data_IF_521091807915
#
_entry.id   IF_521091807915
#
_cell.length_a   1.000
_cell.length_b   1.000
_cell.length_c   1.000
_cell.angle_alpha   90.00
_cell.angle_beta   90.00
_cell.angle_gamma   90.00
#
_symmetry.space_group_name_H-M   'P 1'
#
loop_
_entity.id
_entity.type
_entity.pdbx_description
1 polymer ?
#
# COMPACT_ATOMS: atom_id res chain seq x y z
N UNK A 1 -1.53 -127.15 68.99
CA UNK A 1 -1.55 -127.02 70.34
C UNK A 1 -0.94 -125.83 70.30
N UNK A 2 -1.18 -124.62 71.30
CA UNK A 2 -1.29 -123.03 71.37
C UNK A 2 0.31 -122.58 72.04
N UNK A 3 0.58 -121.30 71.60
CA UNK A 3 1.60 -120.40 72.27
C UNK A 3 3.02 -120.90 72.43
N UNK A 4 3.70 -119.44 72.42
CA UNK A 4 4.87 -119.82 73.10
C UNK A 4 5.99 -118.24 72.69
N UNK A 5 6.40 -118.11 74.19
CA UNK A 5 8.01 -117.12 73.65
C UNK A 5 8.92 -118.55 73.42
N UNK A 6 10.02 -117.80 72.47
CA UNK A 6 11.67 -118.38 72.81
C UNK A 6 12.68 -117.53 72.08
N UNK A 7 13.57 -117.01 72.29
CA UNK A 7 15.62 -116.85 72.34
C UNK A 7 15.66 -117.11 70.59
N UNK A 8 16.84 -116.61 70.52
CA UNK A 8 17.66 -116.70 69.93
C UNK A 8 17.88 -118.01 68.46
N UNK A 9 18.45 -116.79 67.46
CA UNK A 9 19.84 -117.06 66.71
C UNK A 9 20.74 -115.81 66.02
N UNK A 10 21.64 -115.81 66.46
CA UNK A 10 22.70 -114.92 65.80
C UNK A 10 23.12 -114.97 64.37
N UNK A 11 23.15 -114.12 63.59
CA UNK A 11 24.57 -113.53 62.40
C UNK A 11 24.46 -114.91 60.88
N UNK A 12 25.14 -114.12 60.02
CA UNK A 12 25.56 -113.20 59.27
C UNK A 12 25.55 -112.33 58.40
N UNK A 13 25.95 -111.51 58.96
CA UNK A 13 26.54 -110.07 57.45
C UNK A 13 26.91 -111.02 56.25
N UNK A 14 25.82 -110.24 55.18
CA UNK A 14 26.34 -110.21 53.43
C UNK A 14 26.55 -108.75 53.23
N UNK A 15 27.74 -108.75 52.59
CA UNK A 15 28.36 -107.13 52.24
C UNK A 15 27.31 -107.30 51.11
N UNK A 16 26.94 -105.86 50.41
CA UNK A 16 26.39 -105.81 49.23
C UNK A 16 27.23 -105.61 48.47
N UNK A 17 26.66 -106.63 47.07
CA UNK A 17 28.16 -106.26 45.39
C UNK A 17 28.00 -105.02 45.04
N UNK A 18 29.68 -104.70 44.18
CA UNK A 18 30.20 -103.70 44.26
C UNK A 18 29.46 -103.04 42.51
N UNK A 19 28.45 -103.70 41.69
CA UNK A 19 27.49 -103.07 40.95
C UNK A 19 26.10 -102.33 41.46
N UNK A 20 25.41 -102.54 42.44
CA UNK A 20 24.38 -102.12 42.85
C UNK A 20 25.04 -100.61 43.53
N UNK A 21 26.36 -100.67 43.98
CA UNK A 21 26.86 -99.33 44.47
C UNK A 21 27.15 -98.01 43.33
N UNK A 22 27.52 -98.77 42.06
CA UNK A 22 27.73 -97.85 41.20
C UNK A 22 26.75 -97.40 40.64
N UNK A 23 25.60 -97.99 40.59
CA UNK A 23 24.60 -97.72 40.03
C UNK A 23 23.87 -96.63 40.69
N UNK A 24 23.71 -96.61 42.22
CA UNK A 24 23.49 -95.65 42.74
C UNK A 24 24.31 -94.49 42.91
N UNK A 25 25.20 -94.49 42.69
CA UNK A 25 26.19 -93.51 42.59
C UNK A 25 25.66 -92.26 41.35
N UNK A 26 25.97 -93.41 40.20
CA UNK A 26 25.56 -92.95 38.79
C UNK A 26 23.53 -92.06 38.68
N UNK A 27 23.30 -92.40 39.99
CA UNK A 27 21.67 -92.09 39.66
C UNK A 27 21.63 -90.69 40.80
N UNK A 28 22.47 -90.60 41.79
CA UNK A 28 22.67 -89.37 42.96
C UNK A 28 24.12 -88.62 42.03
N UNK A 29 24.50 -88.73 41.46
CA UNK A 29 25.18 -87.59 40.52
C UNK A 29 24.24 -87.14 39.17
N UNK A 30 23.13 -88.13 38.58
CA UNK A 30 22.51 -87.38 37.69
C UNK A 30 21.90 -86.45 38.29
N UNK A 31 21.39 -87.23 39.53
CA UNK A 31 20.50 -86.14 40.22
C UNK A 31 20.49 -84.57 40.64
N UNK A 32 21.83 -84.91 41.31
CA UNK A 32 23.12 -83.34 41.71
C UNK A 32 22.50 -82.96 40.52
N UNK A 33 23.40 -83.32 39.13
CA UNK A 33 23.37 -82.71 38.18
C UNK A 33 22.00 -81.77 37.19
N UNK A 34 20.64 -82.49 37.21
CA UNK A 34 19.85 -82.17 37.45
C UNK A 34 19.10 -81.38 38.40
N UNK A 35 19.46 -81.02 40.15
CA UNK A 35 18.86 -80.12 40.51
C UNK A 35 20.47 -78.76 40.41
N UNK A 36 21.50 -78.98 39.76
CA UNK A 36 22.15 -78.31 39.43
C UNK A 36 21.11 -77.13 38.44
N UNK A 37 20.97 -78.04 37.23
CA UNK A 37 20.66 -77.28 35.92
C UNK A 37 19.41 -76.96 36.46
N UNK A 38 18.62 -77.25 37.02
CA UNK A 38 17.20 -76.59 37.71
C UNK A 38 17.21 -75.43 38.63
N UNK A 39 17.98 -75.02 39.46
CA UNK A 39 18.80 -74.40 39.82
C UNK A 39 19.45 -72.63 38.82
N UNK A 40 20.16 -73.65 38.29
CA UNK A 40 20.29 -72.34 37.10
C UNK A 40 19.26 -72.00 35.94
N UNK A 41 18.26 -72.56 35.82
CA UNK A 41 17.10 -72.19 35.06
C UNK A 41 16.56 -71.29 35.78
N UNK A 42 15.81 -72.07 37.09
CA UNK A 42 14.99 -70.72 38.19
C UNK A 42 15.96 -69.47 38.40
N UNK A 43 17.40 -69.37 38.32
CA UNK A 43 18.12 -68.29 38.49
C UNK A 43 17.83 -67.54 37.15
N UNK A 44 18.16 -68.10 35.68
CA UNK A 44 17.85 -67.45 34.90
C UNK A 44 16.53 -66.78 34.54
N UNK A 45 15.71 -67.59 34.84
CA UNK A 45 14.23 -67.27 34.82
C UNK A 45 14.18 -65.72 35.64
N UNK A 46 14.37 -66.01 37.00
CA UNK A 46 14.33 -64.84 37.73
C UNK A 46 15.11 -63.89 37.44
N UNK A 47 16.11 -63.66 36.48
CA UNK A 47 17.04 -62.96 36.00
C UNK A 47 16.31 -62.38 35.40
N UNK A 48 15.93 -63.03 34.10
CA UNK A 48 14.98 -62.24 33.08
C UNK A 48 13.72 -62.04 33.05
N UNK A 49 12.36 -62.42 34.33
CA UNK A 49 11.95 -61.52 34.55
C UNK A 49 12.13 -60.35 35.29
N UNK A 50 12.90 -60.52 36.20
CA UNK A 50 13.93 -59.01 36.94
C UNK A 50 13.92 -57.81 35.41
N UNK A 51 14.88 -58.40 34.09
CA UNK A 51 15.08 -57.45 33.22
C UNK A 51 13.64 -56.70 32.60
N UNK A 52 12.44 -58.16 32.51
CA UNK A 52 11.78 -57.54 31.40
C UNK A 52 10.94 -56.40 32.49
N UNK A 53 11.01 -56.36 34.28
CA UNK A 53 10.27 -55.48 35.00
C UNK A 53 11.33 -54.30 34.60
N UNK A 54 12.01 -54.13 34.69
CA UNK A 54 13.29 -53.15 34.25
C UNK A 54 13.31 -52.33 33.13
N UNK A 55 12.92 -52.89 32.40
CA UNK A 55 12.51 -53.06 30.69
C UNK A 55 11.26 -51.94 30.57
N UNK A 56 10.19 -52.81 31.35
CA UNK A 56 8.87 -51.84 30.61
C UNK A 56 8.44 -51.25 31.97
N UNK A 57 9.41 -50.75 33.03
CA UNK A 57 9.43 -49.51 33.82
C UNK A 57 10.48 -48.36 32.90
N UNK A 58 11.63 -48.40 32.41
CA UNK A 58 11.77 -47.57 31.24
C UNK A 58 11.41 -47.28 29.97
N UNK A 59 10.17 -48.00 29.50
CA UNK A 59 9.57 -47.93 28.33
C UNK A 59 8.24 -47.18 28.93
N UNK A 60 7.96 -47.18 30.36
CA UNK A 60 6.93 -46.22 30.47
C UNK A 60 7.36 -44.77 31.08
N UNK A 61 8.28 -44.80 31.12
CA UNK A 61 9.20 -43.84 31.65
C UNK A 61 9.22 -42.68 30.41
N UNK A 62 10.11 -43.66 29.50
CA UNK A 62 10.14 -42.96 27.61
C UNK A 62 8.84 -42.34 26.87
N UNK A 63 8.02 -43.82 27.08
CA UNK A 63 6.92 -43.75 26.50
C UNK A 63 6.02 -42.40 27.38
N UNK A 64 5.72 -41.88 28.49
CA UNK A 64 5.53 -40.85 29.53
C UNK A 64 6.08 -39.94 28.75
N UNK A 65 7.37 -39.37 28.82
CA UNK A 65 8.00 -38.65 28.58
C UNK A 65 7.91 -37.67 27.00
N UNK A 66 8.12 -39.03 26.08
CA UNK A 66 7.37 -38.63 24.66
C UNK A 66 6.26 -38.07 24.40
N UNK A 67 5.23 -38.59 25.18
CA UNK A 67 3.53 -38.05 25.29
C UNK A 67 3.49 -37.10 25.83
N UNK A 68 4.45 -36.12 26.67
CA UNK A 68 4.38 -34.85 27.25
C UNK A 68 5.11 -34.24 25.75
N UNK A 69 6.15 -34.43 25.22
CA UNK A 69 6.76 -33.37 24.45
C UNK A 69 5.71 -33.53 23.58
N UNK A 70 5.14 -34.24 22.95
CA UNK A 70 3.97 -34.30 21.81
C UNK A 70 2.91 -33.39 22.28
N UNK A 71 2.33 -33.41 22.97
CA UNK A 71 1.31 -32.63 23.78
C UNK A 71 2.04 -30.60 23.88
N UNK A 72 2.92 -31.04 24.57
CA UNK A 72 3.72 -29.28 24.16
C UNK A 72 3.82 -29.11 22.80
N UNK A 73 4.19 -29.38 21.94
CA UNK A 73 4.49 -29.64 20.52
C UNK A 73 3.10 -29.14 19.81
N UNK A 74 2.00 -29.84 19.92
CA UNK A 74 0.82 -29.82 20.01
C UNK A 74 0.23 -28.23 20.28
N UNK A 75 0.42 -28.43 21.64
CA UNK A 75 -0.20 -27.07 22.60
C UNK A 75 0.75 -25.54 21.92
N UNK A 76 1.53 -25.65 21.49
CA UNK A 76 2.46 -24.09 20.55
C UNK A 76 2.02 -24.01 19.63
N UNK A 77 1.85 -25.53 18.86
CA UNK A 77 1.28 -25.10 17.36
C UNK A 77 0.11 -24.56 17.19
N UNK A 78 -1.29 -25.25 18.48
CA UNK A 78 -2.27 -24.71 18.10
C UNK A 78 -2.33 -22.90 18.89
N UNK A 79 -1.59 -22.48 19.38
CA UNK A 79 -1.14 -21.11 19.94
C UNK A 79 -0.43 -20.83 18.85
N UNK A 80 0.12 -20.97 17.86
CA UNK A 80 0.96 -20.46 17.21
C UNK A 80 0.02 -20.19 15.96
N UNK A 81 -1.04 -20.98 15.54
CA UNK A 81 -1.88 -20.94 14.65
C UNK A 81 -3.39 -19.97 14.88
N UNK A 82 -3.70 -20.04 16.33
CA UNK A 82 -4.71 -19.05 16.82
C UNK A 82 -4.63 -17.46 16.83
N UNK A 83 -2.65 -17.12 17.09
CA UNK A 83 -2.08 -15.82 16.65
C UNK A 83 -2.29 -15.71 15.20
N UNK A 84 -2.19 -16.71 14.61
CA UNK A 84 -1.74 -16.16 13.30
C UNK A 84 -3.43 -16.00 12.63
N UNK A 85 -4.45 -16.56 12.64
CA UNK A 85 -5.66 -16.58 12.60
C UNK A 85 -6.29 -14.96 13.28
N UNK A 86 -6.01 -14.78 14.52
CA UNK A 86 -6.34 -13.50 14.99
C UNK A 86 -5.67 -12.16 14.35
N UNK A 87 -4.17 -12.14 13.65
CA UNK A 87 -3.59 -11.30 12.87
C UNK A 87 -5.02 -10.28 12.47
N UNK A 88 -5.03 -8.55 12.22
CA UNK A 88 -5.69 -8.19 11.12
C UNK A 88 -5.17 -8.27 10.30
N UNK A 89 -3.66 -8.43 10.05
CA UNK A 89 -2.65 -8.26 8.41
C UNK A 89 -3.30 -9.44 7.75
N UNK A 90 -3.46 -9.74 6.40
CA UNK A 90 -3.61 -11.03 6.02
C UNK A 90 -2.02 -11.36 5.78
N UNK A 91 -1.93 -12.12 6.61
CA UNK A 91 -0.45 -13.40 5.77
C UNK A 91 -0.78 -14.23 5.13
N UNK A 92 0.22 -14.34 3.91
CA UNK A 92 0.35 -15.53 3.23
C UNK A 92 1.79 -15.46 2.94
N UNK A 93 1.87 -17.00 2.65
CA UNK A 93 3.37 -18.15 2.63
C UNK A 93 3.59 -18.42 1.73
N UNK A 94 4.65 -18.22 1.00
CA UNK A 94 4.42 -18.68 -0.83
C UNK A 94 6.09 -19.28 -0.80
N UNK A 95 5.93 -20.67 -1.78
CA UNK A 95 7.51 -21.55 -1.60
C UNK A 95 8.11 -20.72 -2.47
N UNK A 96 8.80 -21.95 -3.15
CA UNK A 96 10.18 -21.25 -4.11
C UNK A 96 9.51 -21.57 -5.35
N UNK A 97 8.74 -22.32 -5.56
CA UNK A 97 7.91 -22.32 -7.07
C UNK A 97 6.69 -20.92 -7.10
N UNK A 98 6.30 -20.06 -6.11
CA UNK A 98 5.85 -19.23 -6.59
C UNK A 98 3.97 -19.39 -5.68
N UNK A 99 4.14 -20.27 -5.54
CA UNK A 99 2.58 -21.28 -4.81
C UNK A 99 2.36 -20.71 -3.71
N UNK A 100 0.98 -20.57 -3.30
CA UNK A 100 0.41 -20.08 -1.97
C UNK A 100 0.51 -21.08 -1.49
N UNK A 101 0.88 -21.49 -0.21
CA UNK A 101 0.98 -22.44 0.96
C UNK A 101 0.03 -22.37 1.63
N UNK A 102 -0.01 -21.39 2.28
CA UNK A 102 -0.39 -20.87 3.77
C UNK A 102 -1.52 -19.62 3.70
N UNK A 103 -2.24 -19.27 3.75
CA UNK A 103 -2.86 -17.98 4.12
C UNK A 103 -3.87 -18.08 5.46
N UNK A 104 -3.78 -17.06 6.22
CA UNK A 104 -4.31 -16.55 7.29
C UNK A 104 -6.21 -15.99 6.92
N UNK A 105 -6.55 -16.10 7.63
CA UNK A 105 -7.97 -16.00 7.23
C UNK A 105 -8.45 -14.30 6.89
N UNK A 106 -7.90 -13.43 7.15
CA UNK A 106 -7.67 -11.89 6.99
C UNK A 106 -6.90 -11.87 5.70
N UNK A 107 -6.32 -12.89 4.94
CA UNK A 107 -5.77 -13.18 3.79
C UNK A 107 -7.16 -13.09 3.16
N UNK A 108 -7.60 -14.34 3.30
CA UNK A 108 -8.79 -14.81 2.48
C UNK A 108 -9.69 -13.63 2.58
N UNK A 109 -9.95 -13.19 3.33
CA UNK A 109 -10.86 -12.00 3.58
C UNK A 109 -10.80 -10.70 2.49
N UNK A 110 -9.32 -10.32 2.40
CA UNK A 110 -8.82 -9.28 1.68
C UNK A 110 -9.18 -9.85 0.09
N UNK A 111 -8.68 -10.94 -0.22
CA UNK A 111 -8.28 -11.18 -1.49
C UNK A 111 -9.30 -12.44 -2.24
N UNK A 112 -9.62 -13.33 -1.19
CA UNK A 112 -10.61 -13.98 -1.73
C UNK A 112 -10.57 -15.41 -1.81
N UNK A 113 -11.31 -16.18 -2.25
CA UNK A 113 -10.92 -17.78 -2.70
C UNK A 113 -10.73 -17.96 -3.89
N UNK A 114 -10.35 -18.84 -4.36
CA UNK A 114 -9.21 -19.42 -3.86
C UNK A 114 -7.70 -18.76 -3.76
N UNK A 115 -6.97 -19.54 -2.91
CA UNK A 115 -5.66 -18.70 -2.57
C UNK A 115 -4.67 -20.07 -2.28
N UNK A 116 -5.06 -20.69 -1.51
CA UNK A 116 -3.55 -22.06 -1.06
C UNK A 116 -3.99 -22.46 -2.83
N UNK A 117 -2.74 -23.04 -3.05
CA UNK A 117 -2.46 -24.11 -4.33
C UNK A 117 -2.53 -23.47 -5.35
N UNK A 118 -2.99 -21.61 -5.55
CA UNK A 118 -2.37 -20.89 -7.22
C UNK A 118 -1.22 -20.52 -6.89
N UNK A 119 -0.97 -19.51 -7.98
CA UNK A 119 0.16 -19.44 -8.00
C UNK A 119 0.09 -18.17 -7.52
N UNK A 120 1.26 -17.38 -6.74
CA UNK A 120 0.91 -15.85 -6.45
C UNK A 120 0.84 -14.90 -7.69
N UNK A 121 1.34 -14.73 -8.63
CA UNK A 121 1.21 -13.97 -10.08
C UNK A 121 -0.20 -14.40 -10.25
N UNK A 122 -0.83 -15.07 -9.95
CA UNK A 122 -2.17 -15.21 -10.65
C UNK A 122 -3.74 -14.58 -9.94
N UNK A 123 -3.16 -15.15 -8.30
CA UNK A 123 -4.02 -13.91 -7.65
C UNK A 123 -3.31 -12.46 -7.48
N UNK A 124 -2.40 -12.14 -7.77
CA UNK A 124 -2.03 -10.34 -8.24
C UNK A 124 -2.94 -10.39 -9.30
N UNK A 125 -3.09 -10.79 -10.53
CA UNK A 125 -3.56 -10.49 -11.30
C UNK A 125 -5.17 -10.60 -11.44
N UNK A 126 -5.58 -11.32 -10.64
CA UNK A 126 -7.25 -11.85 -10.21
C UNK A 126 -8.00 -10.40 -9.33
N UNK A 127 -6.89 -9.46 -8.28
CA UNK A 127 -7.20 -9.31 -7.25
C UNK A 127 -6.95 -7.60 -7.32
N UNK A 128 -5.51 -7.24 -8.00
CA UNK A 128 -4.91 -6.61 -7.27
C UNK A 128 -5.10 -5.25 -8.70
N UNK A 129 -5.41 -4.29 -8.96
CA UNK A 129 -5.51 -3.14 -10.06
C UNK A 129 -4.33 -2.27 -9.82
N UNK A 130 -2.99 -2.43 -9.83
CA UNK A 130 -2.09 -1.54 -9.86
C UNK A 130 -1.87 -0.58 -10.40
N UNK A 131 -2.22 0.63 -10.02
CA UNK A 131 -2.08 2.11 -10.16
C UNK A 131 -0.65 2.80 -10.04
N UNK A 132 -0.04 3.62 -10.91
CA UNK A 132 1.21 4.11 -11.12
C UNK A 132 1.73 4.91 -9.85
N UNK A 133 0.37 5.28 -8.88
CA UNK A 133 0.52 6.21 -7.74
C UNK A 133 0.85 5.15 -6.37
N UNK A 134 0.64 3.63 -6.66
CA UNK A 134 0.69 2.82 -5.70
C UNK A 134 2.30 2.80 -4.85
N UNK A 135 3.02 2.75 -5.37
CA UNK A 135 4.15 2.86 -4.41
C UNK A 135 4.14 2.24 -3.61
N UNK A 136 4.44 1.33 -2.49
CA UNK A 136 4.65 0.38 -1.51
C UNK A 136 3.25 0.00 -0.90
N UNK A 137 2.16 0.77 -1.47
CA UNK A 137 0.60 0.34 -1.51
C UNK A 137 0.12 -0.34 -3.00
N UNK A 138 -1.06 -1.02 -2.66
CA UNK A 138 -1.66 -1.36 -4.24
C UNK A 138 -2.84 -1.57 -3.87
N UNK A 139 -3.69 -0.90 -4.86
CA UNK A 139 -5.19 -0.65 -4.91
C UNK A 139 -5.48 -2.08 -5.83
N UNK A 140 -7.02 -2.69 -4.53
CA UNK A 140 -7.83 -3.74 -5.11
C UNK A 140 -8.87 -3.27 -6.46
N UNK A 141 -9.31 -4.14 -6.93
CA UNK A 141 -10.21 -4.18 -7.84
C UNK A 141 -12.07 -4.04 -6.72
N UNK A 142 -11.85 -4.38 -5.90
CA UNK A 142 -13.03 -3.99 -5.00
C UNK A 142 -13.05 -2.32 -4.39
N UNK A 143 -11.75 -2.18 -4.97
CA UNK A 143 -11.36 -0.61 -3.86
C UNK A 143 -10.81 -0.31 -2.84
N UNK A 144 -10.30 -1.39 -1.94
CA UNK A 144 -9.83 -1.33 -0.96
C UNK A 144 -8.38 -1.01 -1.50
N UNK A 145 -7.47 -0.37 -0.45
CA UNK A 145 -6.46 0.05 -0.39
C UNK A 145 -5.38 -0.65 0.54
N UNK A 146 -4.19 -1.59 0.01
CA UNK A 146 -3.27 -2.61 0.79
C UNK A 146 -2.16 -1.53 0.51
N UNK A 147 -1.36 -1.97 2.52
CA UNK A 147 0.26 -2.09 1.79
C UNK A 147 0.63 -3.63 1.57
N UNK A 148 1.72 -3.69 1.60
CA UNK A 148 2.86 -5.07 0.68
C UNK A 148 3.98 -5.12 1.47
N UNK A 149 4.63 -5.49 2.20
CA UNK A 149 5.63 -6.33 2.95
C UNK A 149 5.95 -7.61 2.47
N UNK A 150 7.05 -7.89 1.88
CA UNK A 150 7.68 -8.58 1.38
C UNK A 150 8.73 -9.08 2.13
N UNK A 151 9.23 -10.55 3.06
CA UNK A 151 10.15 -11.17 3.39
C UNK A 151 10.27 -12.08 3.00
N UNK A 152 11.70 -12.56 2.83
CA UNK A 152 12.19 -13.76 2.41
C UNK A 152 12.15 -14.78 3.76
N UNK A 153 11.90 -16.06 4.20
CA UNK A 153 12.12 -17.08 4.95
C UNK A 153 13.72 -17.45 5.30
N UNK A 154 14.16 -17.67 6.02
CA UNK A 154 15.19 -18.03 6.42
C UNK A 154 16.09 -19.45 6.38
N UNK A 155 14.63 -20.45 6.56
CA UNK A 155 14.93 -21.84 6.83
C UNK A 155 14.81 -22.68 5.60
N UNK A 156 13.63 -21.85 4.60
CA UNK A 156 13.30 -22.70 3.34
C UNK A 156 13.31 -21.74 2.25
N UNK A 157 13.59 -22.23 0.67
CA UNK A 157 13.36 -21.07 -0.35
C UNK A 157 11.53 -20.60 -0.13
N UNK A 158 11.49 -19.75 0.10
CA UNK A 158 9.88 -18.88 -0.42
C UNK A 158 9.60 -17.77 0.37
N UNK A 159 8.64 -16.92 0.34
CA UNK A 159 8.42 -15.70 1.21
C UNK A 159 7.50 -15.63 1.47
N UNK A 160 7.36 -14.52 2.84
CA UNK A 160 6.33 -14.62 3.19
C UNK A 160 5.94 -12.97 2.97
N UNK A 161 4.11 -13.16 2.62
CA UNK A 161 3.95 -11.57 2.25
C UNK A 161 2.59 -11.07 3.31
N UNK A 162 2.65 -9.87 4.08
CA UNK A 162 2.32 -9.04 4.83
C UNK A 162 1.61 -8.20 3.43
N UNK A 163 -0.17 -8.32 4.12
CA UNK A 163 -0.97 -7.43 3.43
C UNK A 163 -1.56 -6.58 4.50
N UNK A 164 -1.69 -5.14 4.56
CA UNK A 164 -2.06 -4.60 5.85
C UNK A 164 -3.18 -3.59 4.70
N UNK A 165 -4.58 -3.66 5.55
CA UNK A 165 -5.61 -2.66 5.02
C UNK A 165 -5.22 -1.41 5.25
N UNK A 166 -5.16 -0.61 4.33
CA UNK A 166 -5.23 0.96 4.52
C UNK A 166 -6.00 1.53 4.47
N UNK A 167 -7.53 1.22 3.59
CA UNK A 167 -8.69 1.63 3.23
C UNK A 167 -9.23 2.40 4.35
N UNK A 168 -9.82 2.46 5.28
CA UNK A 168 -10.00 3.60 6.66
C UNK A 168 -9.00 4.48 7.15
N UNK A 169 -8.04 4.12 7.00
CA UNK A 169 -6.62 5.31 7.29
C UNK A 169 -6.37 6.56 6.32
N UNK A 170 -6.51 6.04 5.01
CA UNK A 170 -6.50 6.81 3.68
C UNK A 170 -7.66 7.49 4.14
N UNK A 171 -9.11 7.21 3.79
CA UNK A 171 -10.55 7.48 3.78
C UNK A 171 -10.24 8.87 4.86
N UNK A 172 -10.29 8.52 6.33
CA UNK A 172 -9.51 9.47 7.61
C UNK A 172 -8.56 10.33 6.80
N UNK A 173 -7.38 9.97 6.42
CA UNK A 173 -6.60 10.80 6.53
C UNK A 173 -7.28 12.13 4.94
N UNK A 174 -7.71 11.23 3.96
CA UNK A 174 -8.82 12.64 2.80
C UNK A 174 -9.70 13.41 3.50
N UNK A 175 -10.40 12.67 4.21
CA UNK A 175 -11.33 13.46 5.35
C UNK A 175 -10.44 15.24 5.83
N UNK A 176 -9.96 14.48 6.60
CA UNK A 176 -9.11 15.44 7.63
C UNK A 176 -8.40 16.45 6.41
N UNK A 177 -7.53 16.29 5.49
CA UNK A 177 -7.35 17.31 4.80
C UNK A 177 -8.24 18.12 3.33
N UNK A 178 -9.45 17.66 3.78
CA UNK A 178 -10.73 18.26 2.98
C UNK A 178 -11.22 19.13 4.36
N UNK A 179 -11.32 18.71 5.22
CA UNK A 179 -11.45 19.64 6.52
C UNK A 179 -10.53 20.75 6.66
N UNK A 180 -9.16 20.48 7.05
CA UNK A 180 -7.71 21.70 6.77
C UNK A 180 -8.16 22.78 5.98
N UNK A 181 -8.08 22.09 4.50
CA UNK A 181 -8.79 23.03 3.29
C UNK A 181 -10.01 23.94 3.71
N UNK A 182 -11.54 23.34 3.88
CA UNK A 182 -12.25 23.84 4.53
C UNK A 182 -11.97 24.93 5.35
N UNK A 183 -11.89 24.74 6.84
CA UNK A 183 -10.67 25.54 7.77
C UNK A 183 -10.21 26.73 7.36
N UNK A 184 -9.39 26.41 6.30
CA UNK A 184 -8.18 27.37 5.73
C UNK A 184 -9.51 28.57 4.80
N UNK A 185 -10.43 27.80 3.94
CA UNK A 185 -10.95 28.45 3.76
C UNK A 185 -11.76 29.40 4.54
N UNK A 186 -12.68 29.31 5.60
CA UNK A 186 -13.14 29.64 6.81
C UNK A 186 -12.53 30.74 6.93
N UNK A 187 -11.53 30.42 7.73
CA UNK A 187 -10.67 31.86 8.12
C UNK A 187 -10.28 32.59 7.14
N UNK A 188 -10.48 32.53 6.21
CA UNK A 188 -10.35 33.53 5.37
C UNK A 188 -11.54 34.44 4.15
N UNK A 189 -12.56 33.97 5.18
CA UNK A 189 -14.17 34.35 4.69
C UNK A 189 -14.26 35.58 4.43
N UNK A 190 -13.45 36.38 5.13
CA UNK A 190 -13.75 38.06 5.49
C UNK A 190 -13.08 38.58 3.84
N UNK A 191 -12.14 37.96 3.34
CA UNK A 191 -11.10 38.19 2.80
C UNK A 191 -11.62 38.08 1.13
N UNK A 192 -12.34 37.03 1.05
CA UNK A 192 -13.13 36.60 -0.05
C UNK A 192 -14.57 36.99 -0.27
N UNK A 193 -15.14 37.54 0.60
CA UNK A 193 -16.02 38.22 0.59
C UNK A 193 -16.19 39.67 -0.07
N UNK A 194 -14.58 40.46 0.49
CA UNK A 194 -14.33 41.89 0.03
C UNK A 194 -13.98 41.52 -1.67
N UNK A 195 -13.06 40.05 -2.04
CA UNK A 195 -12.94 39.80 -3.25
C UNK A 195 -13.51 40.08 -4.33
N UNK A 196 -15.05 38.60 -3.92
CA UNK A 196 -16.24 39.01 -4.52
C UNK A 196 -16.91 40.21 -4.99
N UNK A 197 -17.48 40.94 -3.54
CA UNK A 197 -17.75 42.19 -3.95
C UNK A 197 -16.73 42.75 -4.55
N UNK A 198 -15.90 43.53 -4.69
CA UNK A 198 -14.96 44.40 -5.69
C UNK A 198 -15.47 44.26 -7.17
N UNK A 199 -15.18 43.34 -7.75
CA UNK A 199 -15.58 43.25 -9.39
C UNK A 199 -16.93 42.72 -9.84
N UNK A 200 -18.30 42.37 -8.37
CA UNK A 200 -19.59 42.75 -8.32
C UNK A 200 -19.76 44.21 -8.24
N UNK A 201 -19.57 45.21 -7.51
CA UNK A 201 -19.78 45.88 -7.56
C UNK A 201 -19.36 47.35 -8.92
N UNK A 202 -18.04 47.12 -9.35
CA UNK A 202 -17.58 47.17 -10.56
C UNK A 202 -18.13 47.32 -11.82
N UNK A 203 -19.33 45.76 -12.18
CA UNK A 203 -20.18 45.27 -12.75
C UNK A 203 -21.38 46.08 -12.93
N UNK A 204 -21.92 45.95 -11.31
CA UNK A 204 -22.84 46.78 -11.05
C UNK A 204 -22.83 47.74 -11.35
N UNK A 205 -21.87 48.96 -11.05
CA UNK A 205 -21.72 50.40 -11.98
C UNK A 205 -22.04 50.52 -13.51
N UNK A 206 -20.94 49.41 -13.77
CA UNK A 206 -20.90 49.49 -15.33
C UNK A 206 -22.51 49.06 -15.72
N UNK A 207 -23.52 48.04 -15.41
CA UNK A 207 -24.40 47.75 -16.05
C UNK A 207 -25.55 49.14 -15.53
N UNK A 208 -25.37 49.91 -14.72
CA UNK A 208 -26.14 50.90 -14.04
C UNK A 208 -25.57 52.23 -15.40
N UNK A 209 -24.74 52.64 -15.60
CA UNK A 209 -24.25 53.21 -16.92
C UNK A 209 -25.02 53.01 -18.23
N UNK A 210 -24.96 51.25 -18.45
CA UNK A 210 -25.56 51.06 -19.53
C UNK A 210 -26.99 51.14 -19.31
N UNK A 211 -27.58 51.44 -18.76
CA UNK A 211 -29.20 51.43 -18.01
C UNK A 211 -29.61 53.11 -18.40
N UNK A 212 -28.87 54.33 -17.34
CA UNK A 212 -29.36 55.25 -17.34
C UNK A 212 -29.04 56.30 -18.19
N UNK A 213 -28.22 55.97 -19.49
CA UNK A 213 -27.51 57.26 -20.15
C UNK A 213 -27.63 56.89 -21.95
N UNK A 214 -28.20 57.55 -23.26
CA UNK A 214 -28.24 57.70 -24.05
C UNK A 214 -26.83 57.70 -24.56
N UNK A 215 -26.16 56.32 -24.43
CA UNK A 215 -24.59 56.68 -24.44
C UNK A 215 -24.39 56.31 -26.12
N UNK A 216 -23.53 57.11 -26.96
CA UNK A 216 -22.94 56.48 -27.99
C UNK A 216 -22.59 55.31 -28.16
N UNK A 217 -22.74 54.45 -29.29
CA UNK A 217 -22.92 53.23 -29.40
C UNK A 217 -21.32 52.32 -29.13
N UNK A 218 -20.33 53.14 -29.42
CA UNK A 218 -18.65 52.79 -28.93
C UNK A 218 -18.73 52.82 -27.31
N UNK A 219 -18.77 53.82 -26.62
CA UNK A 219 -19.09 53.74 -25.19
C UNK A 219 -19.45 52.98 -24.54
N UNK A 220 -20.99 52.52 -25.10
CA UNK A 220 -21.95 51.18 -24.96
C UNK A 220 -21.02 49.88 -24.51
N UNK A 221 -20.49 49.84 -26.09
CA UNK A 221 -19.61 48.44 -26.59
C UNK A 221 -18.71 48.42 -25.18
N UNK A 222 -17.64 49.42 -24.86
CA UNK A 222 -16.71 49.52 -23.93
C UNK A 222 -17.40 49.29 -22.57
N UNK A 223 -18.16 49.75 -22.16
CA UNK A 223 -18.78 49.69 -21.03
C UNK A 223 -19.03 48.12 -20.71
N UNK A 224 -20.18 47.28 -21.77
CA UNK A 224 -20.95 46.26 -21.92
C UNK A 224 -19.04 45.01 -21.83
N UNK A 225 -17.99 45.48 -22.67
CA UNK A 225 -16.90 45.10 -22.63
C UNK A 225 -16.16 44.71 -20.93
N UNK A 226 -16.17 45.82 -20.75
CA UNK A 226 -15.92 46.16 -19.19
C UNK A 226 -17.07 44.76 -17.75
N UNK A 227 -17.99 45.55 -18.27
CA UNK A 227 -19.17 44.45 -17.53
C UNK A 227 -18.98 42.65 -17.80
N UNK A 228 -18.63 42.43 -18.89
CA UNK A 228 -18.47 41.38 -19.02
C UNK A 228 -17.11 40.77 -18.49
N UNK A 229 -16.43 41.80 -18.85
CA UNK A 229 -14.55 41.29 -17.82
C UNK A 229 -14.92 40.90 -16.28
N UNK A 230 -15.39 42.07 -15.70
CA UNK A 230 -15.63 41.98 -14.27
C UNK A 230 -16.83 40.68 -14.14
N UNK A 231 -17.16 40.20 -15.13
CA UNK A 231 -18.02 38.72 -14.75
C UNK A 231 -17.04 37.68 -14.72
N UNK A 232 -16.33 37.68 -15.55
CA UNK A 232 -15.25 36.75 -16.26
C UNK A 232 -14.49 36.42 -14.98
N UNK A 233 -14.00 37.74 -14.03
CA UNK A 233 -13.21 37.62 -13.13
C UNK A 233 -13.66 37.17 -11.94
N UNK A 234 -14.83 37.07 -12.04
CA UNK A 234 -15.71 36.83 -10.57
C UNK A 234 -15.96 34.99 -10.67
N UNK A 235 -16.43 35.06 -12.00
CA UNK A 235 -16.60 33.41 -12.17
C UNK A 235 -15.64 32.43 -12.30
N UNK A 236 -14.09 32.64 -12.63
CA UNK A 236 -12.62 32.02 -12.62
C UNK A 236 -12.82 32.09 -11.08
N UNK A 237 -12.43 33.59 -10.00
CA UNK A 237 -12.40 33.38 -8.55
C UNK A 237 -13.39 32.28 -8.19
N UNK A 238 -14.81 32.22 -8.33
CA UNK A 238 -15.41 31.00 -7.49
C UNK A 238 -15.35 29.79 -8.08
N UNK A 239 -14.63 29.24 -8.93
CA UNK A 239 -14.18 28.52 -9.69
C UNK A 239 -12.76 27.44 -8.74
N UNK A 240 -12.01 28.47 -8.75
CA UNK A 240 -10.52 28.62 -7.82
C UNK A 240 -11.20 28.07 -6.73
N UNK A 241 -11.60 28.72 -6.25
CA UNK A 241 -12.60 27.81 -4.64
C UNK A 241 -12.76 26.69 -4.66
N UNK A 242 -13.72 26.73 -5.69
CA UNK A 242 -14.78 25.21 -5.62
C UNK A 242 -13.25 23.90 -5.66
N UNK A 243 -12.35 24.23 -7.21
CA UNK A 243 -11.30 23.66 -6.99
C UNK A 243 -10.57 23.26 -5.73
N UNK A 244 -10.38 24.56 -5.41
CA UNK A 244 -9.75 24.19 -3.72
C UNK A 244 -10.74 23.91 -2.78
N UNK A 245 -11.35 23.86 -2.89
CA UNK A 245 -12.26 23.10 -1.98
C UNK A 245 -12.80 21.54 -2.01
N UNK A 246 -12.90 21.50 -3.29
CA UNK A 246 -12.97 19.66 -3.86
C UNK A 246 -11.96 18.70 -3.35
N UNK A 247 -10.91 19.42 -3.72
CA UNK A 247 -9.47 18.58 -3.69
C UNK A 247 -9.03 17.00 -4.53
N UNK A 248 -10.05 16.32 -4.50
CA UNK A 248 -10.44 15.12 -5.63
C UNK A 248 -11.03 16.17 -7.26
N UNK A 249 -10.26 15.43 -8.63
CA UNK A 249 -10.89 15.98 -9.53
C UNK A 249 -10.59 14.75 -10.08
N UNK A 250 -11.83 13.69 -10.72
CA UNK A 250 -12.04 12.72 -11.22
C UNK A 250 -11.27 13.14 -12.59
N UNK A 251 -9.89 12.31 -13.37
CA UNK A 251 -9.38 12.13 -14.53
C UNK A 251 -9.88 11.20 -15.29
N UNK A 252 -10.81 12.24 -16.33
CA UNK A 252 -11.81 11.47 -17.23
C UNK A 252 -11.32 11.47 -18.51
N UNK A 253 -10.50 12.24 -19.36
CA UNK A 253 -10.50 12.73 -20.40
C UNK A 253 -8.89 11.89 -21.12
N UNK A 254 -8.85 11.25 -22.13
CA UNK A 254 -7.17 10.99 -22.39
C UNK A 254 -7.00 12.45 -23.49
N UNK A 255 -6.13 12.80 -23.56
CA UNK A 255 -5.02 14.07 -24.37
C UNK A 255 -4.11 13.71 -24.97
N UNK A 256 -3.46 14.14 -26.00
CA UNK A 256 -2.27 13.92 -26.34
C UNK A 256 -1.40 15.14 -26.01
N UNK A 257 -0.30 15.58 -25.80
CA UNK A 257 0.32 16.99 -25.42
C UNK A 257 0.19 18.08 -26.48
N UNK A 258 -0.12 17.63 -27.69
CA UNK A 258 -0.46 18.41 -29.06
C UNK A 258 -1.75 19.31 -28.77
N UNK A 259 -2.72 18.37 -28.42
CA UNK A 259 -4.55 18.68 -27.74
C UNK A 259 -4.88 19.65 -26.78
N UNK A 260 -3.54 19.25 -25.52
CA UNK A 260 -3.29 19.90 -24.28
C UNK A 260 -2.66 21.19 -24.87
N UNK A 261 -2.07 21.59 -25.74
CA UNK A 261 -1.45 22.55 -26.23
C UNK A 261 -2.51 23.41 -26.93
N UNK A 262 -3.24 22.85 -28.02
CA UNK A 262 -4.76 23.52 -28.73
C UNK A 262 -5.55 24.13 -28.19
N UNK A 263 -6.05 23.31 -27.30
CA UNK A 263 -6.80 23.44 -25.75
C UNK A 263 -6.54 24.73 -25.08
N UNK A 264 -5.22 24.83 -24.58
CA UNK A 264 -4.61 26.05 -23.99
C UNK A 264 -4.57 27.51 -24.63
N UNK A 265 -4.24 26.76 -26.02
CA UNK A 265 -3.89 28.21 -26.69
C UNK A 265 -5.06 29.06 -26.93
N UNK A 266 -6.11 28.10 -27.49
CA UNK A 266 -7.50 28.47 -27.99
C UNK A 266 -8.22 29.22 -26.73
N UNK A 267 -7.71 28.57 -25.45
CA UNK A 267 -8.39 29.23 -24.05
C UNK A 267 -7.91 30.52 -23.92
N UNK A 268 -6.29 30.75 -23.76
CA UNK A 268 -5.75 31.66 -24.09
C UNK A 268 -6.07 33.27 -24.92
N UNK A 269 -6.46 32.96 -25.81
CA UNK A 269 -6.66 33.72 -27.22
C UNK A 269 -8.04 34.30 -26.53
N UNK A 270 -9.32 33.50 -26.21
CA UNK A 270 -10.21 34.51 -25.37
C UNK A 270 -10.12 35.37 -24.26
N UNK A 271 -8.84 35.34 -23.79
CA UNK A 271 -8.58 35.52 -22.49
C UNK A 271 -7.41 36.68 -22.48
N UNK A 272 -6.69 36.70 -23.22
CA UNK A 272 -5.35 37.37 -23.42
C UNK A 272 -5.00 38.32 -24.18
N UNK A 273 -6.49 38.76 -25.21
CA UNK A 273 -6.39 39.59 -26.13
C UNK A 273 -5.11 40.49 -26.57
N UNK A 274 -4.40 39.72 -27.85
CA UNK A 274 -3.40 40.29 -28.72
C UNK A 274 -2.09 40.38 -28.12
N UNK A 275 -1.45 39.90 -26.71
CA UNK A 275 -0.08 39.60 -26.37
C UNK A 275 0.62 38.47 -27.41
N UNK A 276 1.77 39.04 -27.56
CA UNK A 276 2.62 38.08 -28.32
C UNK A 276 3.15 36.94 -27.58
N UNK A 277 3.03 35.95 -27.22
CA UNK A 277 2.52 34.46 -26.38
C UNK A 277 3.90 33.48 -27.45
N UNK A 278 5.01 33.19 -27.20
CA UNK A 278 5.82 32.03 -27.81
C UNK A 278 5.10 30.54 -27.41
N UNK A 279 4.57 29.98 -28.27
CA UNK A 279 3.79 28.46 -28.24
C UNK A 279 4.92 27.85 -29.20
N UNK A 280 5.48 26.65 -28.41
CA UNK A 280 6.06 25.52 -28.27
C UNK A 280 5.76 24.49 -27.75
N UNK A 281 5.45 23.47 -28.74
CA UNK A 281 5.08 22.17 -28.59
C UNK A 281 6.16 20.80 -29.25
N UNK A 282 7.20 20.18 -27.93
CA UNK A 282 8.63 18.90 -28.51
C UNK A 282 8.14 17.90 -28.48
N UNK A 283 6.63 17.76 -28.09
CA UNK A 283 6.17 16.22 -27.59
C UNK A 283 5.07 15.58 -28.39
N UNK A 284 5.47 14.97 -29.22
CA UNK A 284 4.74 14.32 -29.84
C UNK A 284 4.15 12.81 -30.13
N UNK A 285 3.94 12.04 -28.63
CA UNK A 285 3.95 11.07 -28.11
C UNK A 285 3.24 10.67 -27.07
N UNK A 286 2.33 10.01 -26.69
CA UNK A 286 1.73 9.50 -25.31
C UNK A 286 0.31 10.26 -25.49
N UNK A 287 -0.10 10.01 -23.89
CA UNK A 287 -1.73 10.30 -23.25
C UNK A 287 -1.36 10.85 -22.17
N UNK A 288 -1.99 11.79 -22.11
CA UNK A 288 -2.30 12.08 -20.50
C UNK A 288 -3.88 11.52 -20.22
N UNK A 289 -3.72 11.01 -18.77
CA UNK A 289 -5.34 10.96 -18.42
C UNK A 289 -5.03 12.54 -17.41
N UNK A 290 -6.78 12.99 -17.50
CA UNK A 290 -6.60 14.31 -17.21
C UNK A 290 -7.99 14.85 -16.78
N UNK A 291 -8.17 15.50 -16.42
CA UNK A 291 -9.60 16.81 -16.28
C UNK A 291 -9.09 17.69 -17.22
N UNK A 292 -9.40 17.27 -18.23
CA UNK A 292 -8.96 18.54 -19.85
C UNK A 292 -9.46 20.58 -18.66
N UNK A 293 -10.76 20.52 -18.57
CA UNK A 293 -10.99 22.01 -18.45
C UNK A 293 -10.69 22.24 -17.07
N UNK A 294 -10.26 21.55 -16.17
CA UNK A 294 -9.55 22.15 -14.72
C UNK A 294 -7.97 21.99 -15.02
N UNK A 295 -7.06 21.36 -16.05
CA UNK A 295 -6.15 21.31 -16.12
C UNK A 295 -5.59 22.64 -16.53
N UNK A 296 -6.05 22.89 -18.55
CA UNK A 296 -6.31 24.37 -18.90
C UNK A 296 -6.33 25.26 -18.14
N UNK A 297 -7.24 25.08 -17.33
CA UNK A 297 -7.91 26.66 -16.26
C UNK A 297 -6.43 26.69 -15.47
N UNK A 298 -6.00 25.54 -14.71
CA UNK A 298 -4.77 25.76 -14.02
C UNK A 298 -3.49 26.34 -15.25
N UNK A 299 -3.23 25.99 -16.36
CA UNK A 299 -2.10 26.65 -16.95
C UNK A 299 -2.61 27.90 -17.56
N UNK A 300 -3.87 28.40 -17.19
CA UNK A 300 -4.52 29.74 -17.74
C UNK A 300 -4.01 31.05 -16.18
N UNK A 301 -4.05 30.56 -15.58
CA UNK A 301 -3.70 30.77 -13.91
C UNK A 301 -2.29 31.17 -14.11
N UNK A 302 -1.22 30.49 -14.99
CA UNK A 302 0.01 30.52 -14.98
C UNK A 302 0.57 31.22 -15.70
N UNK A 303 -0.40 31.68 -17.07
CA UNK A 303 -0.29 32.65 -18.08
C UNK A 303 -0.55 34.04 -17.96
N UNK A 304 -1.73 34.03 -17.24
CA UNK A 304 -2.37 35.67 -16.13
C UNK A 304 -1.20 35.91 -15.01
N UNK A 305 -0.53 35.05 -14.28
CA UNK A 305 0.30 35.26 -13.53
C UNK A 305 1.60 35.92 -13.96
N UNK A 306 2.29 35.52 -15.23
CA UNK A 306 3.25 35.96 -15.91
C UNK A 306 2.91 37.19 -16.50
N UNK A 307 1.74 37.81 -17.23
CA UNK A 307 1.55 38.78 -17.87
C UNK A 307 1.02 39.79 -16.83
N UNK A 308 0.74 39.23 -15.62
CA UNK A 308 0.62 40.56 -14.86
C UNK A 308 1.78 40.71 -14.33
N UNK A 309 2.88 39.54 -13.78
CA UNK A 309 4.52 39.96 -13.39
C UNK A 309 5.36 40.89 -14.32
N UNK A 310 4.85 40.71 -15.81
CA UNK A 310 5.44 41.83 -16.77
C UNK A 310 4.82 43.49 -16.95
N UNK A 311 5.35 44.30 -16.80
CA UNK A 311 4.78 45.39 -16.59
C UNK A 311 4.77 46.35 -17.96
N UNK A 312 4.54 45.33 -18.74
CA UNK A 312 4.31 46.28 -19.86
C UNK A 312 5.36 45.52 -21.08
N UNK A 313 6.44 45.14 -21.23
CA UNK A 313 7.04 44.42 -21.98
C UNK A 313 7.15 42.97 -21.74
N UNK A 314 6.19 41.96 -22.38
CA UNK A 314 5.70 40.69 -22.08
C UNK A 314 6.12 40.24 -23.04
N UNK A 315 7.44 39.18 -22.86
CA UNK A 315 7.90 38.08 -23.12
C UNK A 315 7.54 37.10 -22.82
N UNK A 316 6.70 36.19 -23.31
CA UNK A 316 5.85 34.79 -22.36
C UNK A 316 6.41 33.88 -23.22
N UNK A 317 7.32 32.61 -23.06
CA UNK A 317 6.92 31.51 -23.36
C UNK A 317 6.43 30.52 -22.90
N UNK A 318 5.64 29.49 -23.76
CA UNK A 318 4.69 28.78 -23.39
C UNK A 318 5.29 27.23 -24.40
N UNK A 319 5.83 26.42 -22.89
CA UNK A 319 6.92 25.42 -23.85
C UNK A 319 6.58 24.27 -23.47
N UNK A 320 5.92 22.98 -24.27
CA UNK A 320 5.18 21.70 -23.74
C UNK A 320 6.51 20.73 -24.14
N UNK A 321 7.54 19.99 -23.40
CA UNK A 321 8.28 18.68 -24.04
C UNK A 321 7.78 17.57 -23.02
N UNK A 322 8.39 16.52 -23.58
CA UNK A 322 8.33 14.99 -22.80
C UNK A 322 9.86 14.87 -22.63
N UNK A 323 10.00 14.46 -21.57
CA UNK A 323 11.31 13.51 -21.01
C UNK A 323 10.86 12.51 -20.10
N UNK A 324 11.33 11.28 -20.47
CA UNK A 324 10.92 9.79 -19.92
C UNK A 324 9.43 9.67 -19.94
N UNK A 325 8.89 9.53 -18.91
CA UNK A 325 7.62 9.06 -19.14
C UNK A 325 6.60 10.30 -18.14
N UNK A 326 7.07 11.39 -18.74
CA UNK A 326 6.44 13.25 -17.99
C UNK A 326 6.44 13.99 -19.12
N UNK A 327 5.44 14.26 -18.73
CA UNK A 327 5.48 15.95 -19.78
C UNK A 327 5.42 17.18 -18.78
N UNK A 328 6.40 17.55 -19.50
CA UNK A 328 6.71 18.70 -18.89
C UNK A 328 6.21 20.71 -19.73
N UNK A 329 5.48 20.97 -18.65
CA UNK A 329 4.52 22.00 -19.38
C UNK A 329 5.32 23.32 -18.59
N UNK A 330 6.23 24.18 -19.21
CA UNK A 330 6.93 25.67 -18.59
C UNK A 330 6.29 26.52 -19.36
N UNK A 331 5.59 27.51 -18.30
CA UNK A 331 5.38 29.11 -18.99
C UNK A 331 6.66 30.11 -17.95
N UNK A 332 6.84 30.72 -19.20
CA UNK A 332 8.24 31.62 -18.64
C UNK A 332 7.96 32.61 -19.35
N UNK A 333 8.45 33.83 -17.91
CA UNK A 333 8.08 35.27 -18.38
C UNK A 333 8.94 36.09 -18.08
N UNK A 334 9.73 37.01 -18.47
CA UNK A 334 10.71 38.32 -18.50
C UNK A 334 10.14 39.41 -17.42
N UNK A 335 9.31 38.74 -16.16
CA UNK A 335 8.83 40.05 -15.59
C UNK A 335 9.86 40.34 -14.20
N UNK A 336 9.23 40.77 -13.44
CA UNK A 336 9.81 41.29 -12.29
C UNK A 336 10.67 40.45 -11.27
N UNK A 337 10.48 39.00 -11.66
CA UNK A 337 11.12 37.89 -11.09
C UNK A 337 10.47 37.78 -9.43
N UNK A 338 10.93 37.23 -8.44
CA UNK A 338 10.28 36.49 -7.18
C UNK A 338 11.68 36.51 -6.52
N UNK A 339 11.16 37.50 -4.96
CA UNK A 339 12.82 37.20 -4.11
C UNK A 339 12.35 35.75 -3.25
N UNK A 340 13.53 35.30 -3.43
CA UNK A 340 13.63 33.87 -3.11
C UNK A 340 12.67 33.32 -1.85
N UNK A 341 12.42 34.47 0.08
CA UNK A 341 12.16 34.23 0.79
C UNK A 341 10.46 33.94 0.39
N UNK A 342 9.93 34.95 -0.69
CA UNK A 342 8.84 35.25 -1.11
C UNK A 342 8.42 33.58 -2.04
N UNK A 343 9.50 33.42 -2.69
CA UNK A 343 9.10 32.38 -3.49
C UNK A 343 9.10 30.86 -2.65
N UNK A 344 9.96 30.80 -1.50
CA UNK A 344 9.33 29.84 -0.31
C UNK A 344 7.96 29.41 0.01
N UNK A 345 7.36 30.57 -0.01
CA UNK A 345 6.05 30.91 0.72
C UNK A 345 4.72 31.12 -0.39
N UNK A 346 5.61 30.84 -1.84
CA UNK A 346 4.15 31.18 -2.79
C UNK A 346 2.88 30.26 -3.02
N UNK A 347 3.48 28.77 -2.56
CA UNK A 347 3.02 27.99 -2.44
C UNK A 347 1.68 27.46 -1.26
N UNK A 348 1.68 28.58 -0.28
CA UNK A 348 0.48 28.42 0.82
C UNK A 348 -0.92 29.29 0.39
N UNK A 349 -1.53 28.59 0.74
CA UNK A 349 -3.15 28.33 0.84
C UNK A 349 -3.45 30.07 0.87
N UNK A 350 -3.37 31.42 0.15
CA UNK A 350 -3.86 32.35 0.32
C UNK A 350 -2.64 33.49 0.37
N UNK A 351 -1.65 33.24 0.12
CA UNK A 351 -0.42 33.47 0.44
C UNK A 351 -0.30 34.98 -0.75
N UNK A 352 -0.19 36.18 -0.94
CA UNK A 352 -0.18 36.85 -1.85
C UNK A 352 0.66 38.06 -1.69
N UNK A 353 1.36 38.57 -3.00
CA UNK A 353 2.62 40.25 -2.78
C UNK A 353 1.35 40.96 -3.34
N UNK A 354 -0.08 40.67 -4.08
CA UNK A 354 -0.58 41.30 -5.07
C UNK A 354 -1.88 42.08 -3.99
N UNK A 355 -1.79 43.09 -4.05
CA UNK A 355 -3.07 44.08 -3.02
C UNK A 355 -4.22 43.48 -3.74
N UNK A 356 -4.73 43.35 -5.14
CA UNK A 356 -6.34 42.65 -5.85
C UNK A 356 -6.11 40.89 -6.08
N UNK A 357 -4.54 40.48 -5.14
CA UNK A 357 -4.35 38.78 -5.54
C UNK A 357 -5.97 38.29 -4.37
N UNK A 358 -6.15 37.06 -4.92
CA UNK A 358 -6.72 35.79 -3.81
C UNK A 358 -5.37 34.94 -3.27
N UNK A 359 -4.41 34.98 -4.02
CA UNK A 359 -3.49 34.03 -3.20
C UNK A 359 -3.94 32.64 -3.60
N UNK A 360 -4.90 32.17 -4.24
CA UNK A 360 -5.60 30.82 -4.64
C UNK A 360 -4.92 30.11 -5.55
N UNK A 361 -4.75 31.37 -7.06
CA UNK A 361 -4.31 31.10 -8.49
C UNK A 361 -3.01 29.72 -8.28
N UNK A 362 -1.86 30.23 -7.57
CA UNK A 362 -0.95 28.98 -7.59
C UNK A 362 -1.32 27.58 -6.78
N UNK A 363 -1.82 27.94 -5.34
CA UNK A 363 -2.68 26.80 -5.16
C UNK A 363 -3.26 26.06 -5.33
N UNK A 364 -3.98 26.50 -6.61
CA UNK A 364 -5.09 25.98 -7.34
C UNK A 364 -4.46 25.08 -8.29
N UNK A 365 -3.59 25.69 -8.90
CA UNK A 365 -1.80 24.77 -9.81
C UNK A 365 -1.09 23.78 -9.20
N UNK A 366 -1.02 23.73 -8.62
CA UNK A 366 -0.91 23.19 -7.30
C UNK A 366 -1.58 21.51 -6.89
N UNK A 367 -2.89 22.15 -6.43
CA UNK A 367 -3.55 21.32 -5.96
C UNK A 367 -4.14 20.32 -7.37
N UNK A 368 -4.01 21.00 -8.65
CA UNK A 368 -5.16 20.22 -10.08
C UNK A 368 -3.20 19.48 -10.43
N UNK A 369 -2.38 19.96 -10.27
CA UNK A 369 -1.39 19.24 -10.55
C UNK A 369 -0.72 17.99 -9.74
N UNK A 370 -1.24 17.79 -8.37
CA UNK A 370 -1.10 16.74 -7.96
C UNK A 370 -2.25 16.00 -7.95
N UNK A 371 -3.55 16.13 -8.05
CA UNK A 371 -4.89 15.76 -8.85
C UNK A 371 -4.23 15.07 -9.77
N UNK A 372 -3.66 15.31 -11.00
CA UNK A 372 -3.36 14.80 -11.89
C UNK A 372 -1.79 14.15 -11.98
N UNK A 373 -1.03 13.80 -10.23
CA UNK A 373 -0.24 12.71 -9.72
C UNK A 373 0.87 13.24 -10.25
N UNK A 374 0.93 14.49 -10.64
CA UNK A 374 1.76 15.77 -10.92
C UNK A 374 2.66 16.64 -10.02
N UNK A 375 3.57 17.40 -10.31
CA UNK A 375 3.94 18.33 -9.37
C UNK A 375 4.51 19.50 -10.23
N UNK A 376 4.20 20.70 -9.43
CA UNK A 376 4.41 22.14 -9.49
C UNK A 376 5.80 23.00 -9.14
N UNK A 377 6.70 23.16 -10.32
CA UNK A 377 7.83 23.60 -10.04
C UNK A 377 8.24 25.02 -10.30
N UNK A 378 9.18 25.95 -9.30
CA UNK A 378 8.94 26.87 -9.53
C UNK A 378 10.56 27.49 -9.14
N UNK A 379 10.97 28.15 -10.74
CA UNK A 379 12.23 28.77 -10.66
C UNK A 379 12.26 30.53 -11.19
N UNK A 380 12.55 30.97 -10.47
CA UNK A 380 12.43 32.71 -10.25
C UNK A 380 14.06 33.45 -9.87
N UNK A 381 14.03 34.16 -10.53
CA UNK A 381 15.56 35.21 -10.21
C UNK A 381 14.94 36.44 -10.07
N UNK A 382 15.07 37.61 -9.50
CA UNK A 382 14.80 39.11 -9.46
C UNK A 382 15.46 39.93 -10.65
N UNK A 383 14.60 40.45 -11.30
CA UNK A 383 14.80 40.88 -12.39
C UNK A 383 14.88 40.11 -13.94
N UNK A 384 14.78 39.08 -13.58
CA UNK A 384 15.08 38.09 -14.85
C UNK A 384 13.80 37.18 -15.08
N UNK A 385 12.67 37.20 -14.43
CA UNK A 385 11.37 36.90 -14.57
C UNK A 385 11.57 35.37 -13.91
N UNK A 386 10.54 34.58 -14.38
CA UNK A 386 9.54 32.99 -13.72
C UNK A 386 9.85 32.22 -14.73
N UNK A 387 9.84 30.85 -13.99
CA UNK A 387 9.70 29.68 -14.84
C UNK A 387 8.65 28.99 -14.26
N UNK A 388 7.71 28.84 -14.30
CA UNK A 388 6.58 27.93 -13.69
C UNK A 388 6.63 26.75 -14.96
N UNK A 389 7.07 25.47 -14.01
CA UNK A 389 6.75 24.05 -14.76
C UNK A 389 5.78 22.96 -13.82
N UNK A 390 4.73 22.70 -14.97
CA UNK A 390 4.20 21.46 -14.64
C UNK A 390 4.91 20.30 -14.89
N UNK A 391 4.53 19.34 -14.42
CA UNK A 391 5.26 17.94 -14.91
C UNK A 391 3.99 16.75 -14.44
N UNK A 392 3.65 16.14 -15.22
CA UNK A 392 2.50 15.35 -15.03
C UNK A 392 2.89 13.83 -15.94
N UNK A 393 2.65 12.79 -15.55
CA UNK A 393 2.87 11.47 -15.42
C UNK A 393 2.36 11.77 -17.35
N UNK A 394 3.22 10.52 -18.28
CA UNK A 394 2.57 10.55 -19.62
C UNK A 394 2.81 8.80 -19.91
N UNK A 395 1.47 8.91 -20.02
CA UNK A 395 1.02 6.94 -20.68
C UNK A 395 1.71 6.98 -22.16
N UNK A 396 2.64 5.49 -22.34
CA UNK A 396 2.66 5.06 -23.53
C UNK A 396 1.24 5.22 -24.04
N UNK A 397 1.06 5.35 -25.46
CA UNK A 397 -0.32 5.64 -26.30
C UNK A 397 -0.22 3.60 -26.56
N UNK A 398 -0.46 2.68 -26.12
CA UNK A 398 -0.87 1.56 -26.14
C UNK A 398 -1.44 1.57 -27.67
N UNK A 399 -0.45 1.05 -28.76
CA UNK A 399 -1.43 1.01 -30.01
C UNK A 399 -1.75 -0.35 -29.66
N UNK A 400 -3.17 -0.92 -30.24
CA UNK A 400 -4.07 -1.71 -29.57
C UNK A 400 -2.97 -2.66 -30.72
N UNK A 401 -2.65 -3.81 -30.61
CA UNK A 401 -2.25 -4.90 -31.71
C UNK A 401 -3.66 -5.85 -31.73
N UNK A 402 -3.66 -5.40 -33.04
CA UNK A 402 -4.82 -6.27 -33.57
C UNK A 402 -4.59 -7.91 -33.59
#
# INVERSE_FOLDING_TARGET
MPQAQMSSASSPEGQPSSVEQTSRQGLEQAFELFNQMSSQLTDSYSMLEARVTELKGELAVVSAQRMQELAEKERLANRLQNLLDLLPGGVIVIDGHGMVREANPAAIELLGLPLEGELWRQVIARCFAPREDDGHEISLKNGRRLSIATRSLDAEPGQLVLLNDLTETRHLQDQLARHERLSSLGRMVASLAHQIRTPLSAALLYASHLTEQELPVATQQRFAGHLKERLHELEHQVRDMLVFARGELPLTDRLTPNALMQALQAAALTHVQDLPIRWQCDSHVGELLCNRDTLVGALLNLIENAIQASAGNVRLKVHCYSRDNTLRLCVSDSGSGIEPVVLARLGEPFFTTKVTGTGLGLTVVKAVARAHQGELLLRSRVGRGTCAQVILPLFSAVHGAE
#
